data_IF_915300715094
#
_entry.id   IF_915300715094
#
_cell.length_a   1.000
_cell.length_b   1.000
_cell.length_c   1.000
_cell.angle_alpha   90.00
_cell.angle_beta   90.00
_cell.angle_gamma   90.00
#
_symmetry.space_group_name_H-M   'P 1'
#
loop_
_entity.id
_entity.type
_entity.pdbx_description
1 polymer ?
#
# COMPACT_ATOMS: atom_id res chain seq x y z
N UNK A 1 -55.96 -6.43 -19.14
CA UNK A 1 -54.89 -6.59 -20.15
C UNK A 1 -54.49 -5.12 -19.63
N UNK A 2 -53.29 -5.56 -18.53
CA UNK A 2 -52.62 -4.51 -18.32
C UNK A 2 -50.94 -4.93 -18.47
N UNK A 3 -50.82 -3.66 -18.93
CA UNK A 3 -48.99 -4.40 -19.84
C UNK A 3 -48.05 -3.70 -18.56
N UNK A 4 -47.04 -4.07 -18.23
CA UNK A 4 -45.89 -3.87 -17.45
C UNK A 4 -44.84 -2.79 -18.32
N UNK A 5 -44.27 -1.75 -17.79
CA UNK A 5 -43.33 -0.89 -18.11
C UNK A 5 -42.12 -1.23 -17.58
N UNK A 6 -41.35 -2.34 -18.98
CA UNK A 6 -39.79 -2.71 -18.26
C UNK A 6 -39.11 -0.93 -18.39
N UNK A 7 -38.69 -0.89 -17.14
CA UNK A 7 -37.64 0.32 -17.11
C UNK A 7 -35.92 -0.04 -17.18
N UNK A 8 -35.08 0.61 -18.19
CA UNK A 8 -34.40 0.24 -19.23
C UNK A 8 -33.41 0.11 -17.65
N UNK A 9 -33.25 -0.60 -16.84
CA UNK A 9 -31.84 -1.35 -16.21
C UNK A 9 -30.59 -0.35 -16.60
N UNK A 10 -29.77 0.68 -15.76
CA UNK A 10 -28.89 0.79 -15.90
C UNK A 10 -27.83 -0.23 -15.72
N UNK A 11 -26.77 -0.52 -16.65
CA UNK A 11 -25.84 -1.70 -16.46
C UNK A 11 -25.16 -1.12 -15.66
N UNK A 12 -24.41 -2.25 -14.56
CA UNK A 12 -23.46 -2.01 -13.60
C UNK A 12 -22.01 -2.58 -14.34
N UNK A 13 -21.65 -1.23 -14.48
CA UNK A 13 -20.13 -1.57 -15.11
C UNK A 13 -19.23 -2.15 -14.69
N UNK A 14 -18.20 -2.84 -15.11
CA UNK A 14 -17.00 -3.34 -14.64
C UNK A 14 -16.06 -2.30 -14.46
N UNK A 15 -16.18 -1.25 -15.20
CA UNK A 15 -15.21 -0.28 -15.46
C UNK A 15 -15.23 0.57 -13.57
N UNK A 16 -16.00 0.99 -13.14
CA UNK A 16 -15.39 1.43 -11.65
C UNK A 16 -14.57 0.45 -11.03
N UNK A 17 -14.48 -0.44 -11.49
CA UNK A 17 -13.19 -1.31 -10.63
C UNK A 17 -12.04 -1.67 -10.85
N UNK A 18 -12.08 -1.03 -12.48
CA UNK A 18 -10.57 -0.71 -12.78
C UNK A 18 -9.69 0.94 -12.47
N UNK A 19 -10.69 1.55 -12.30
CA UNK A 19 -10.41 3.56 -11.67
C UNK A 19 -10.16 3.08 -10.20
N UNK A 20 -10.70 2.10 -9.49
CA UNK A 20 -10.28 2.25 -8.43
C UNK A 20 -9.50 0.75 -7.40
N UNK A 21 -8.86 0.42 -8.33
CA UNK A 21 -7.86 -1.01 -8.14
C UNK A 21 -8.16 -1.61 -6.89
N UNK A 22 -9.05 -2.29 -7.03
CA UNK A 22 -9.69 -3.46 -5.73
C UNK A 22 -8.86 -2.73 -4.27
N UNK A 23 -9.23 -1.77 -3.55
CA UNK A 23 -8.33 -1.70 -2.33
C UNK A 23 -8.31 -3.12 -1.84
N UNK A 24 -7.29 -3.58 -1.13
CA UNK A 24 -6.79 -5.10 -0.40
C UNK A 24 -7.93 -5.05 0.59
N UNK A 25 -8.72 -6.38 0.40
CA UNK A 25 -9.70 -6.80 1.26
C UNK A 25 -8.99 -6.99 2.15
N UNK A 26 -9.68 -6.49 3.36
CA UNK A 26 -9.01 -6.77 4.71
C UNK A 26 -8.80 -8.26 4.87
N UNK A 27 -7.61 -9.06 4.11
CA UNK A 27 -7.47 -10.50 4.21
C UNK A 27 -6.12 -10.49 4.39
N UNK A 28 -5.60 -11.96 4.33
CA UNK A 28 -3.93 -12.27 4.50
C UNK A 28 -3.87 -11.74 3.28
N UNK A 29 -2.34 -11.26 3.65
CA UNK A 29 -1.47 -10.77 2.35
C UNK A 29 -0.76 -12.58 1.94
N UNK A 30 -1.07 -12.88 0.84
CA UNK A 30 -1.05 -14.48 0.81
C UNK A 30 0.36 -13.96 -0.88
N UNK A 31 1.62 -14.75 -0.70
CA UNK A 31 2.19 -14.07 -1.77
C UNK A 31 2.59 -15.52 -2.85
N UNK A 32 2.54 -15.31 -3.94
CA UNK A 32 2.90 -16.27 -4.96
C UNK A 32 4.24 -16.24 -4.75
N UNK A 33 4.98 -17.32 -5.44
CA UNK A 33 6.48 -17.95 -5.57
C UNK A 33 6.98 -16.45 -6.95
N UNK A 34 5.68 -16.02 -8.24
CA UNK A 34 6.13 -15.47 -8.76
C UNK A 34 5.93 -13.69 -8.32
N UNK A 35 5.01 -13.07 -7.97
CA UNK A 35 5.05 -12.23 -6.75
C UNK A 35 6.29 -12.12 -6.35
N UNK A 36 6.85 -13.18 -5.56
CA UNK A 36 8.14 -12.84 -4.44
C UNK A 36 9.37 -12.99 -5.68
N UNK A 37 9.38 -13.68 -6.88
CA UNK A 37 10.67 -13.49 -7.57
C UNK A 37 10.53 -12.19 -8.31
N UNK A 38 9.36 -11.71 -8.66
CA UNK A 38 9.58 -10.37 -9.35
C UNK A 38 9.71 -8.80 -8.42
N UNK A 39 9.11 -9.15 -7.32
CA UNK A 39 8.98 -7.96 -6.13
C UNK A 39 10.80 -7.87 -5.51
N UNK A 40 11.46 -9.50 -5.51
CA UNK A 40 12.68 -9.36 -4.94
C UNK A 40 13.87 -8.94 -6.17
N UNK A 41 13.59 -8.88 -7.68
CA UNK A 41 14.28 -8.91 -8.45
C UNK A 41 14.10 -7.51 -8.47
N UNK A 42 12.74 -6.87 -7.80
CA UNK A 42 12.60 -5.15 -7.95
C UNK A 42 13.46 -4.53 -7.22
N UNK A 43 13.63 -5.01 -6.10
CA UNK A 43 14.73 -4.27 -4.74
C UNK A 43 15.74 -4.06 -5.20
N UNK A 44 16.57 -4.66 -6.31
CA UNK A 44 18.08 -4.86 -6.80
C UNK A 44 18.13 -3.78 -7.67
N UNK A 45 17.45 -2.38 -7.74
CA UNK A 45 17.86 -1.46 -8.72
C UNK A 45 17.18 -0.82 -9.55
N UNK A 46 16.03 -1.79 -10.19
CA UNK A 46 15.24 -0.77 -10.82
C UNK A 46 14.67 -0.05 -10.63
N UNK A 47 14.71 0.79 -9.41
CA UNK A 47 14.16 1.58 -8.96
C UNK A 47 14.90 2.76 -9.27
N UNK A 48 16.07 2.56 -9.10
CA UNK A 48 17.32 3.86 -9.51
C UNK A 48 17.07 4.16 -11.03
N UNK A 49 16.59 3.80 -12.03
CA UNK A 49 15.98 3.69 -13.22
C UNK A 49 15.15 5.07 -13.41
N UNK A 50 16.10 5.85 -13.83
CA UNK A 50 15.46 7.33 -14.54
C UNK A 50 13.53 6.83 -15.34
N UNK A 51 13.76 5.87 -16.48
CA UNK A 51 12.57 5.21 -17.09
C UNK A 51 11.79 4.83 -16.18
N UNK A 52 12.10 3.64 -15.02
CA UNK A 52 11.74 3.37 -14.04
C UNK A 52 10.68 4.14 -13.54
N UNK A 53 11.27 5.27 -12.22
CA UNK A 53 11.00 6.63 -11.81
C UNK A 53 9.74 6.98 -12.54
N UNK A 54 10.08 7.50 -13.71
CA UNK A 54 9.39 8.00 -14.79
C UNK A 54 7.41 7.35 -15.21
N UNK A 55 7.83 5.75 -15.27
CA UNK A 55 6.70 5.19 -15.13
C UNK A 55 5.94 4.94 -14.28
N UNK A 56 6.52 4.79 -12.52
CA UNK A 56 6.06 4.59 -11.36
C UNK A 56 5.07 5.84 -11.25
N UNK A 57 6.14 6.98 -11.11
CA UNK A 57 5.19 8.43 -11.24
C UNK A 57 4.04 8.57 -12.15
N UNK A 58 4.23 8.23 -13.23
CA UNK A 58 2.66 7.99 -14.27
C UNK A 58 1.85 6.91 -13.43
N UNK A 59 2.29 5.54 -12.99
CA UNK A 59 1.26 4.85 -12.42
C UNK A 59 0.65 5.32 -10.54
N UNK A 60 1.32 6.19 -10.05
CA UNK A 60 1.48 6.62 -8.97
C UNK A 60 1.66 5.45 -7.73
N UNK A 61 2.73 4.51 -8.42
CA UNK A 61 3.30 3.98 -7.78
C UNK A 61 3.37 2.26 -8.19
N UNK A 62 2.88 1.45 -7.20
CA UNK A 62 2.68 -0.05 -7.42
C UNK A 62 1.04 -0.13 -7.33
N UNK A 63 -0.35 -0.91 -7.74
CA UNK A 63 -1.25 -1.32 -7.11
C UNK A 63 -1.28 -2.22 -5.81
N UNK A 64 -2.21 -1.67 -5.29
CA UNK A 64 -2.62 -1.98 -3.54
C UNK A 64 -1.94 -3.03 -3.14
N UNK A 65 -2.11 -3.94 -3.67
CA UNK A 65 -1.95 -5.69 -3.35
C UNK A 65 -0.42 -5.40 -3.49
N UNK A 66 0.54 -4.92 -4.36
CA UNK A 66 2.04 -4.92 -5.02
C UNK A 66 2.69 -3.98 -4.23
N UNK A 67 1.94 -2.80 -3.89
CA UNK A 67 2.75 -1.72 -2.69
C UNK A 67 3.20 -2.80 -1.74
N UNK A 68 1.78 -3.03 -0.96
CA UNK A 68 2.02 -3.57 0.40
C UNK A 68 3.07 -4.53 0.52
N UNK A 69 2.80 -5.89 -0.83
CA UNK A 69 3.75 -7.10 -1.09
C UNK A 69 5.03 -6.17 -0.95
N UNK A 70 5.29 -5.65 -1.89
CA UNK A 70 6.93 -5.12 -1.81
C UNK A 70 7.72 -4.73 -0.93
N UNK A 71 6.75 -3.80 0.47
CA UNK A 71 7.24 -3.56 1.63
C UNK A 71 7.18 -5.05 2.51
N UNK A 72 6.34 -5.82 1.86
CA UNK A 72 6.61 -7.15 3.02
C UNK A 72 7.73 -8.23 2.46
N UNK A 73 7.98 -7.67 1.11
CA UNK A 73 9.61 -8.59 0.47
C UNK A 73 10.53 -8.06 1.16
N UNK A 74 10.96 -6.65 1.22
CA UNK A 74 11.51 -5.96 1.71
C UNK A 74 12.04 -6.27 3.14
N UNK A 75 10.99 -6.19 3.85
CA UNK A 75 11.10 -6.36 5.19
C UNK A 75 10.82 -7.81 5.66
N UNK A 76 10.39 -8.43 5.23
CA UNK A 76 10.74 -9.71 5.84
C UNK A 76 12.43 -10.37 4.92
N UNK A 77 12.40 -10.03 4.13
CA UNK A 77 13.50 -10.75 3.40
C UNK A 77 14.74 -10.26 2.94
N UNK A 78 14.34 -8.39 3.02
CA UNK A 78 16.24 -7.67 3.23
C UNK A 78 16.93 -8.19 4.94
N UNK A 79 17.79 -8.78 4.95
CA UNK A 79 18.58 -8.86 6.07
C UNK A 79 19.96 -8.18 6.09
N UNK A 80 20.34 -7.28 5.16
CA UNK A 80 21.55 -6.65 4.49
C UNK A 80 20.96 -5.14 5.20
N UNK A 81 21.37 -4.64 6.44
CA UNK A 81 21.57 -3.27 6.69
C UNK A 81 22.05 -2.80 8.02
N UNK A 82 22.10 -1.62 8.09
CA UNK A 82 22.28 -0.95 8.87
C UNK A 82 21.04 -0.25 9.79
N UNK A 83 21.44 0.04 11.30
CA UNK A 83 19.89 0.44 11.84
C UNK A 83 19.58 -0.65 12.98
N UNK A 84 18.66 -0.13 13.84
CA UNK A 84 17.69 -0.99 15.04
C UNK A 84 17.33 -2.31 14.53
N UNK A 85 17.07 -2.53 13.27
CA UNK A 85 15.97 -3.29 12.68
C UNK A 85 16.89 -4.21 12.00
N UNK A 86 18.51 -4.31 11.40
CA UNK A 86 19.13 -5.28 11.07
C UNK A 86 19.02 -5.57 9.74
N UNK A 87 18.30 -4.76 8.91
CA UNK A 87 18.04 -4.77 7.51
C UNK A 87 16.67 -5.07 7.17
N UNK A 88 15.74 -5.71 8.22
CA UNK A 88 14.48 -5.62 7.93
C UNK A 88 13.83 -4.25 8.14
N UNK A 89 14.12 -3.65 6.98
CA UNK A 89 13.63 -2.55 6.66
C UNK A 89 13.30 -2.05 5.01
N UNK A 90 11.78 -1.05 4.73
CA UNK A 90 11.64 -0.66 3.73
C UNK A 90 12.15 0.09 3.13
N UNK A 91 13.74 0.19 2.63
CA UNK A 91 14.12 0.81 2.30
C UNK A 91 14.40 2.08 0.90
N UNK A 92 13.68 0.70 0.09
CA UNK A 92 13.62 1.49 -1.47
C UNK A 92 11.78 2.11 -1.45
N UNK A 93 11.11 0.83 -0.76
CA UNK A 93 9.74 1.62 -0.23
C UNK A 93 9.98 2.96 0.23
N UNK A 94 10.60 3.49 1.01
CA UNK A 94 11.15 4.91 1.45
C UNK A 94 11.15 5.61 0.03
N UNK A 95 12.29 5.59 -0.61
CA UNK A 95 12.66 5.75 -1.37
C UNK A 95 11.92 6.49 -2.54
N UNK A 96 10.73 4.85 -2.57
CA UNK A 96 9.80 5.61 -3.72
C UNK A 96 8.36 6.36 -3.68
N UNK A 97 7.99 6.07 -2.30
CA UNK A 97 7.45 6.97 -1.46
C UNK A 97 7.66 8.05 -1.15
N UNK A 98 8.41 8.45 -0.91
CA UNK A 98 9.03 9.99 -0.60
C UNK A 98 9.20 10.40 -1.89
N UNK A 99 9.65 10.17 -3.54
CA UNK A 99 9.13 10.61 -4.31
C UNK A 99 7.66 10.75 -4.76
N UNK A 100 6.85 10.00 -4.83
CA UNK A 100 5.69 9.67 -4.89
C UNK A 100 4.54 11.36 -3.96
N UNK A 101 5.08 11.17 -2.88
CA UNK A 101 4.50 12.00 -2.10
C UNK A 101 4.56 13.38 -2.09
N UNK A 102 6.02 13.42 -3.11
CA UNK A 102 6.73 15.19 -3.33
C UNK A 102 5.50 15.35 -4.27
N UNK A 103 5.64 14.51 -5.74
CA UNK A 103 5.22 14.94 -7.03
C UNK A 103 3.70 14.67 -6.74
N UNK A 104 2.83 14.08 -6.26
CA UNK A 104 1.05 14.28 -5.67
C UNK A 104 0.88 15.29 -5.13
N UNK A 105 1.92 15.85 -4.24
CA UNK A 105 1.88 17.51 -3.28
C UNK A 105 1.88 18.54 -4.28
N UNK A 106 2.82 17.88 -4.91
CA UNK A 106 3.19 19.15 -5.81
C UNK A 106 2.30 19.45 -6.88
N UNK A 107 1.26 18.91 -7.31
CA UNK A 107 0.38 18.64 -8.40
C UNK A 107 -0.75 19.03 -7.99
N UNK A 108 -1.61 18.27 -6.66
CA UNK A 108 -1.91 19.38 -5.74
C UNK A 108 -2.06 20.74 -5.36
N UNK A 109 -0.69 21.08 -5.30
CA UNK A 109 -0.88 22.47 -4.89
C UNK A 109 -0.47 23.68 -6.36
N UNK A 110 -0.82 23.19 -7.49
CA UNK A 110 -0.98 23.80 -8.56
C UNK A 110 -2.14 24.66 -8.69
N UNK A 111 -2.41 25.82 -9.17
CA UNK A 111 -2.99 26.82 -9.44
C UNK A 111 -3.97 26.26 -10.51
N UNK A 112 -5.25 26.59 -10.15
CA UNK A 112 -6.30 26.06 -11.36
C UNK A 112 -6.33 27.15 -12.51
N UNK A 113 -6.02 26.59 -13.72
CA UNK A 113 -6.16 27.15 -14.61
C UNK A 113 -7.00 26.97 -15.87
N UNK A 114 -8.26 27.62 -16.47
CA UNK A 114 -8.96 26.87 -17.47
C UNK A 114 -8.35 26.40 -18.28
N UNK A 115 -6.80 26.83 -18.68
CA UNK A 115 -6.05 25.66 -20.04
C UNK A 115 -5.18 25.02 -19.17
N UNK A 116 -5.25 24.37 -18.23
CA UNK A 116 -4.62 23.45 -17.46
C UNK A 116 -5.28 21.83 -17.17
N UNK A 117 -4.69 20.98 -17.04
CA UNK A 117 -5.74 19.83 -16.39
C UNK A 117 -5.69 20.01 -14.86
N UNK A 118 -7.08 19.39 -14.60
CA UNK A 118 -7.19 20.00 -13.34
C UNK A 118 -6.14 19.31 -12.18
N UNK A 119 -5.75 20.33 -11.16
CA UNK A 119 -4.84 19.94 -10.36
C UNK A 119 -5.05 18.58 -9.41
N UNK A 120 -6.63 17.99 -9.31
CA UNK A 120 -6.55 16.39 -8.79
C UNK A 120 -6.59 15.82 -9.88
N UNK A 121 -5.96 16.09 -10.58
CA UNK A 121 -6.25 14.63 -11.68
C UNK A 121 -4.69 14.18 -11.45
N UNK A 122 -3.72 14.26 -10.65
CA UNK A 122 -2.84 14.28 -10.17
C UNK A 122 -3.29 12.89 -9.33
N UNK A 123 -4.12 12.74 -9.00
CA UNK A 123 -4.60 11.61 -8.22
C UNK A 123 -5.07 10.35 -9.08
N UNK A 124 -5.14 10.74 -10.14
CA UNK A 124 -5.58 9.79 -10.90
C UNK A 124 -4.03 8.84 -11.73
N UNK A 125 -3.96 7.44 -12.01
CA UNK A 125 -3.07 6.47 -12.09
C UNK A 125 -2.97 6.50 -14.21
N UNK A 126 -1.71 6.90 -14.48
CA UNK A 126 -1.87 6.52 -15.74
C UNK A 126 -0.79 5.49 -16.26
N UNK A 127 -1.08 4.28 -16.09
CA UNK A 127 -0.51 3.26 -16.24
C UNK A 127 -0.90 1.96 -15.46
N UNK A 128 -0.77 0.31 -16.21
CA UNK A 128 -1.18 -0.32 -14.87
C UNK A 128 0.35 -0.57 -14.04
N UNK A 129 -0.22 -0.96 -13.08
CA UNK A 129 1.24 -1.74 -11.79
C UNK A 129 2.08 -2.78 -12.58
N UNK A 130 3.42 -1.91 -12.70
CA UNK A 130 4.73 -2.66 -13.41
C UNK A 130 4.83 -4.52 -12.82
N UNK A 131 4.25 -4.83 -11.86
CA UNK A 131 4.89 -6.15 -11.18
C UNK A 131 3.76 -7.19 -11.74
N UNK A 132 2.27 -6.16 -11.95
CA UNK A 132 1.09 -6.97 -12.65
C UNK A 132 1.34 -7.53 -14.31
N UNK A 133 2.11 -6.27 -14.37
CA UNK A 133 2.28 -6.80 -16.05
C UNK A 133 3.73 -7.62 -16.32
N UNK A 134 4.55 -7.41 -15.64
CA UNK A 134 5.78 -8.31 -15.45
C UNK A 134 4.94 -10.17 -14.86
N UNK A 135 4.30 -10.09 -14.70
CA UNK A 135 3.49 -11.35 -14.03
C UNK A 135 2.77 -11.85 -15.23
N UNK A 136 1.68 -10.76 -15.98
CA UNK A 136 1.14 -10.76 -17.23
C UNK A 136 1.75 -11.37 -18.43
N UNK A 137 3.10 -11.23 -18.29
CA UNK A 137 3.84 -11.56 -19.56
C UNK A 137 4.42 -13.08 -19.75
N UNK A 138 4.64 -13.24 -21.20
CA UNK A 138 4.53 -15.13 -21.40
C UNK A 138 5.94 -15.51 -20.51
N UNK A 139 5.95 -16.25 -19.75
CA UNK A 139 7.33 -17.18 -19.31
C UNK A 139 8.12 -17.13 -20.21
N UNK A 140 9.09 -16.60 -19.87
CA UNK A 140 10.58 -17.29 -20.93
C UNK A 140 10.83 -17.97 -20.86
N UNK A 141 11.28 -19.05 -21.82
CA UNK A 141 12.15 -20.69 -21.87
C UNK A 141 13.29 -20.44 -21.24
N UNK A 142 13.04 -21.31 -19.78
CA UNK A 142 14.64 -21.04 -19.52
C UNK A 142 15.02 -21.61 -17.49
N UNK A 143 16.13 -21.82 -16.96
CA UNK A 143 15.99 -22.11 -15.46
C UNK A 143 15.98 -20.79 -14.76
N UNK A 144 14.39 -20.90 -14.03
CA UNK A 144 14.08 -19.92 -13.44
C UNK A 144 14.61 -19.61 -11.95
N UNK A 145 15.97 -19.08 -12.42
CA UNK A 145 16.98 -18.65 -11.01
C UNK A 145 16.27 -17.20 -10.60
N UNK A 146 15.81 -17.30 -8.83
CA UNK A 146 15.95 -15.85 -8.55
C UNK A 146 17.18 -14.81 -8.60
N UNK A 147 16.97 -13.58 -8.01
CA UNK A 147 18.10 -13.13 -8.50
C UNK A 147 19.15 -13.77 -7.28
N UNK A 148 20.81 -13.56 -7.70
CA UNK A 148 21.51 -14.36 -7.05
C UNK A 148 21.53 -15.97 -6.62
N UNK A 149 20.90 -16.34 -7.86
CA UNK A 149 20.46 -18.20 -7.91
C UNK A 149 19.58 -18.66 -6.13
N UNK A 150 19.09 -17.68 -5.54
CA UNK A 150 17.98 -17.84 -4.38
C UNK A 150 16.98 -18.66 -4.60
N UNK A 151 16.52 -19.79 -3.54
CA UNK A 151 15.66 -20.88 -3.90
C UNK A 151 14.47 -19.46 -3.28
N UNK A 152 13.72 -19.72 -4.61
CA UNK A 152 11.79 -18.39 -4.23
C UNK A 152 11.24 -18.85 -3.68
N UNK A 153 10.73 -20.25 -3.62
CA UNK A 153 10.19 -21.54 -2.80
C UNK A 153 10.36 -20.94 -1.19
N UNK A 154 11.61 -21.17 -1.00
CA UNK A 154 11.56 -20.67 0.35
C UNK A 154 11.68 -19.34 1.04
N UNK A 155 11.75 -18.57 -0.15
CA UNK A 155 11.75 -17.20 0.22
C UNK A 155 10.24 -16.87 0.16
N UNK A 156 9.37 -17.23 -0.90
CA UNK A 156 8.02 -16.99 -0.16
C UNK A 156 7.33 -17.48 0.96
N UNK A 157 7.77 -18.72 1.44
CA UNK A 157 7.31 -19.55 2.59
C UNK A 157 7.71 -18.12 3.94
N UNK A 158 8.98 -17.80 3.96
CA UNK A 158 9.75 -16.56 4.58
C UNK A 158 9.02 -15.06 4.52
N UNK A 159 9.02 -14.56 3.46
CA UNK A 159 7.62 -13.51 3.02
C UNK A 159 6.23 -13.63 3.78
N UNK A 160 5.86 -14.71 3.80
CA UNK A 160 4.27 -15.00 4.14
C UNK A 160 4.33 -15.03 5.45
N UNK A 161 5.00 -15.35 6.35
CA UNK A 161 5.75 -15.49 7.70
C UNK A 161 5.32 -14.15 8.54
N UNK A 162 5.55 -13.23 7.55
CA UNK A 162 4.92 -11.69 8.11
C UNK A 162 5.39 -11.48 9.72
N UNK A 163 6.38 -12.08 9.72
CA UNK A 163 6.83 -11.73 11.79
C UNK A 163 7.35 -10.29 11.94
N UNK A 164 8.09 -9.72 11.07
CA UNK A 164 8.78 -8.54 11.04
C UNK A 164 7.88 -7.42 10.74
N UNK A 165 7.50 -7.67 9.87
CA UNK A 165 6.01 -6.55 9.28
C UNK A 165 4.78 -6.88 10.22
N UNK A 166 4.36 -7.60 10.75
CA UNK A 166 3.21 -7.87 11.61
C UNK A 166 3.81 -6.96 13.20
N UNK A 167 5.20 -7.42 13.35
CA UNK A 167 5.48 -6.87 14.66
C UNK A 167 5.55 -5.18 14.96
N UNK A 168 6.36 -4.99 13.63
CA UNK A 168 6.65 -3.21 13.23
C UNK A 168 5.14 -2.69 13.36
N UNK A 169 4.16 -3.11 12.66
CA UNK A 169 2.61 -2.53 12.33
C UNK A 169 2.29 -2.09 13.59
N UNK A 170 2.07 -3.59 14.25
CA UNK A 170 1.81 -3.16 16.13
C UNK A 170 2.76 -2.68 17.00
N UNK A 171 3.83 -2.46 16.90
CA UNK A 171 4.53 -1.34 17.90
C UNK A 171 4.13 -0.10 17.67
N UNK A 172 3.92 0.52 16.66
CA UNK A 172 3.98 1.28 15.71
C UNK A 172 1.98 2.05 15.92
N UNK A 173 1.52 1.13 16.20
CA UNK A 173 -0.02 1.35 15.52
C UNK A 173 -0.66 2.64 16.66
N UNK A 174 0.06 3.09 17.60
CA UNK A 174 -0.67 4.50 18.33
C UNK A 174 -0.41 5.76 17.45
N UNK A 175 0.54 5.43 16.79
CA UNK A 175 1.55 6.24 15.66
C UNK A 175 0.33 6.79 14.75
N UNK A 176 0.05 5.92 14.01
CA UNK A 176 -0.46 6.35 12.72
C UNK A 176 -1.99 5.56 12.79
N UNK A 177 -2.39 5.32 13.69
CA UNK A 177 -4.35 4.62 13.86
C UNK A 177 -5.32 6.31 13.81
N UNK A 178 -5.05 6.98 14.33
CA UNK A 178 -5.13 8.43 14.17
C UNK A 178 -5.26 8.70 12.83
N UNK A 179 -4.46 8.58 12.16
CA UNK A 179 -3.84 8.93 10.90
C UNK A 179 -4.42 8.89 9.27
N UNK A 180 -4.90 7.10 9.82
CA UNK A 180 -5.70 6.21 8.77
C UNK A 180 -6.61 7.27 7.86
N UNK A 181 -6.78 6.14 6.70
CA UNK A 181 -8.10 7.05 5.86
C UNK A 181 -9.55 6.72 6.77
N UNK A 182 -10.30 7.45 7.11
CA UNK A 182 -11.70 7.26 7.58
C UNK A 182 -12.52 6.26 6.89
N UNK A 183 -13.04 6.15 5.41
CA UNK A 183 -13.15 5.09 4.99
C UNK A 183 -12.13 3.96 4.26
N UNK A 184 -10.88 3.70 4.61
CA UNK A 184 -10.96 2.66 5.06
C UNK A 184 -10.69 1.92 6.34
N UNK A 185 -10.75 2.67 7.84
CA UNK A 185 -11.22 2.41 8.87
C UNK A 185 -12.90 2.03 9.22
N UNK A 186 -12.75 0.60 9.86
CA UNK A 186 -14.24 0.11 9.60
C UNK A 186 -14.71 0.78 10.71
N UNK A 187 -13.89 0.79 11.99
CA UNK A 187 -14.11 1.52 13.13
C UNK A 187 -14.47 3.05 12.83
N UNK A 188 -14.54 3.54 11.86
CA UNK A 188 -15.16 5.13 11.77
C UNK A 188 -16.01 5.31 10.76
N UNK A 189 -17.62 5.67 11.04
CA UNK A 189 -18.97 5.77 10.90
C UNK A 189 -18.51 6.33 9.42
N UNK A 190 -19.50 5.75 8.38
CA UNK A 190 -19.14 6.08 7.03
C UNK A 190 -19.63 7.80 6.94
N UNK A 191 -18.73 8.71 6.40
CA UNK A 191 -18.89 10.26 6.22
C UNK A 191 -18.62 10.98 7.29
N UNK A 192 -18.36 10.05 8.45
CA UNK A 192 -17.30 11.00 9.30
C UNK A 192 -15.84 10.91 9.10
N UNK A 193 -15.07 11.65 10.24
CA UNK A 193 -13.65 12.04 10.14
C UNK A 193 -13.41 12.83 9.06
N UNK A 194 -12.06 13.21 9.12
CA UNK A 194 -10.96 14.85 8.43
C UNK A 194 -10.76 13.99 7.03
N UNK A 195 -11.12 15.11 5.97
CA UNK A 195 -11.04 14.49 4.24
C UNK A 195 -9.76 14.66 4.20
N UNK A 196 -9.06 15.54 4.84
CA UNK A 196 -7.39 15.37 4.48
C UNK A 196 -6.76 14.16 4.88
N UNK A 197 -7.10 13.29 5.47
CA UNK A 197 -6.74 12.08 5.93
C UNK A 197 -7.03 11.25 5.14
N UNK A 198 -8.14 11.58 3.67
CA UNK A 198 -8.19 10.52 2.71
C UNK A 198 -7.09 9.97 2.05
N UNK A 199 -7.06 8.71 1.49
CA UNK A 199 -5.92 8.03 0.97
C UNK A 199 -6.61 8.22 -0.80
N UNK A 200 -5.59 8.03 -1.12
CA UNK A 200 -5.41 8.78 -2.96
C UNK A 200 -6.79 8.29 -3.61
N UNK A 201 -7.23 6.76 -3.27
CA UNK A 201 -8.13 6.24 -3.92
C UNK A 201 -9.47 7.24 -3.68
N UNK A 202 -9.66 7.23 -2.24
CA UNK A 202 -11.12 7.96 -1.63
C UNK A 202 -10.95 9.77 -2.00
N UNK A 203 -9.64 10.07 -1.95
CA UNK A 203 -10.01 11.59 -2.68
C UNK A 203 -10.56 11.38 -4.08
N UNK A 204 -9.66 10.49 -4.92
CA UNK A 204 -9.89 10.97 -6.82
C UNK A 204 -11.36 10.53 -7.12
N UNK A 205 -12.04 9.28 -5.97
CA UNK A 205 -13.36 9.27 -5.65
C UNK A 205 -14.62 10.56 -5.84
N UNK A 206 -13.78 11.68 -5.00
CA UNK A 206 -14.44 12.80 -4.66
C UNK A 206 -14.34 14.29 -5.21
N UNK A 207 -13.75 13.96 -6.75
CA UNK A 207 -13.36 14.86 -7.44
C UNK A 207 -14.33 15.11 -7.98
N UNK A 208 -14.18 16.64 -8.46
CA UNK A 208 -13.55 17.68 -8.09
C UNK A 208 -13.51 18.34 -6.85
N UNK A 209 -12.08 18.15 -6.39
CA UNK A 209 -11.32 18.57 -4.79
C UNK A 209 -11.45 20.28 -4.73
N UNK A 210 -12.20 20.96 -3.78
CA UNK A 210 -11.92 22.10 -2.82
C UNK A 210 -10.39 22.54 -3.34
N UNK A 211 -10.01 23.59 -3.45
CA UNK A 211 -9.02 24.22 -3.28
C UNK A 211 -8.09 24.18 -1.93
N UNK A 212 -9.08 24.64 -0.93
CA UNK A 212 -8.56 24.30 0.94
C UNK A 212 -8.11 23.10 0.77
N UNK A 213 -9.15 22.45 0.73
CA UNK A 213 -8.69 20.37 0.81
C UNK A 213 -7.58 20.28 -0.27
N UNK A 214 -7.44 20.55 -1.52
CA UNK A 214 -6.12 20.72 -1.98
C UNK A 214 -4.87 20.67 -1.07
N UNK A 215 -4.64 21.82 -0.90
CA UNK A 215 -3.52 22.28 0.00
C UNK A 215 -3.52 21.94 0.92
N UNK A 216 -4.51 21.50 2.09
CA UNK A 216 -4.31 20.92 3.56
C UNK A 216 -3.74 19.42 3.09
N UNK A 217 -3.98 18.49 2.00
CA UNK A 217 -3.93 17.26 1.77
C UNK A 217 -2.44 17.55 1.24
N UNK A 218 -2.00 18.42 0.33
CA UNK A 218 -0.57 18.75 -0.14
C UNK A 218 0.58 19.07 1.08
N UNK A 219 -0.03 19.42 2.39
CA UNK A 219 0.35 19.87 3.07
C UNK A 219 1.25 18.43 4.04
N UNK A 220 0.00 17.47 3.89
CA UNK A 220 -0.20 16.61 4.54
C UNK A 220 0.99 15.66 4.59
N UNK A 221 0.81 15.17 2.53
CA UNK A 221 1.78 15.10 2.15
C UNK A 221 3.36 15.09 2.10
N UNK A 222 3.48 15.95 2.28
CA UNK A 222 4.95 16.76 2.49
C UNK A 222 5.50 16.90 4.21
N UNK A 223 4.80 16.57 4.91
CA UNK A 223 4.99 15.90 6.39
C UNK A 223 5.02 14.74 6.52
N UNK A 224 4.64 13.66 5.91
CA UNK A 224 4.59 12.43 5.69
C UNK A 224 6.38 12.23 4.97
N UNK A 225 6.25 12.89 4.13
CA UNK A 225 7.28 13.10 3.15
C UNK A 225 8.62 13.53 4.02
N UNK A 226 8.83 14.23 4.79
CA UNK A 226 9.46 14.30 5.84
C UNK A 226 10.00 13.27 6.64
N UNK A 227 9.01 13.14 7.01
CA UNK A 227 9.15 11.44 8.01
C UNK A 227 9.83 10.77 7.21
N UNK A 228 9.20 10.39 6.19
CA UNK A 228 9.86 9.34 5.50
C UNK A 228 11.32 8.86 4.88
N UNK A 229 11.64 10.33 4.49
CA UNK A 229 12.85 11.21 4.39
C UNK A 229 13.60 10.75 5.69
N UNK A 230 13.97 11.19 6.34
CA UNK A 230 14.33 10.43 7.56
C UNK A 230 14.53 9.53 7.87
N UNK A 231 13.41 8.34 8.03
CA UNK A 231 13.32 7.51 8.48
C UNK A 231 14.62 6.65 6.59
N UNK A 232 13.87 6.62 5.63
CA UNK A 232 15.39 6.63 4.47
C UNK A 232 16.94 6.79 4.87
N UNK A 233 16.94 8.39 5.48
CA UNK A 233 18.51 8.23 5.95
C UNK A 233 19.13 7.43 6.77
N UNK A 234 18.31 7.57 7.34
CA UNK A 234 18.48 6.67 9.34
C UNK A 234 19.09 5.11 8.51
N UNK A 235 19.04 4.96 7.68
CA UNK A 235 19.28 3.28 7.19
C UNK A 235 20.09 2.99 6.55
N UNK A 236 20.90 4.46 6.09
CA UNK A 236 22.22 4.18 5.55
C UNK A 236 23.43 4.27 6.62
N UNK A 237 24.28 3.22 5.90
CA UNK A 237 25.66 2.92 7.14
C UNK A 237 26.06 4.09 8.14
N UNK A 238 25.62 5.16 7.82
CA UNK A 238 25.91 6.75 8.42
C UNK A 238 24.68 7.43 9.15
N UNK A 239 23.55 6.54 9.24
CA UNK A 239 22.20 6.90 9.57
C UNK A 239 22.12 7.24 10.72
N UNK A 240 21.76 8.50 11.26
CA UNK A 240 21.65 8.55 12.65
C UNK A 240 20.22 8.06 13.30
N UNK A 241 20.36 7.28 14.16
CA UNK A 241 18.47 6.46 14.45
C UNK A 241 17.80 7.64 15.00
N UNK A 242 16.14 7.06 14.35
CA UNK A 242 15.69 8.34 14.02
C UNK A 242 14.12 7.67 15.45
N UNK A 243 13.25 8.47 15.34
CA UNK A 243 12.10 8.06 16.67
C UNK A 243 11.26 7.43 15.90
N UNK A 244 10.18 7.43 16.78
CA UNK A 244 8.89 6.64 16.63
C UNK A 244 7.86 6.86 15.44
N UNK A 245 7.98 8.82 15.40
CA UNK A 245 7.17 9.21 14.38
C UNK A 245 7.65 8.81 12.60
N UNK A 246 9.15 8.97 12.83
CA UNK A 246 9.54 8.41 11.46
C UNK A 246 9.54 6.79 11.13
N UNK A 247 9.85 6.30 12.29
CA UNK A 247 9.55 4.71 12.16
C UNK A 247 8.31 4.41 11.73
N UNK A 248 7.10 5.13 11.95
CA UNK A 248 5.59 4.94 11.19
C UNK A 248 5.28 5.17 9.99
N UNK A 249 6.16 6.16 9.27
CA UNK A 249 6.03 7.46 8.43
C UNK A 249 5.39 6.28 7.31
N UNK A 250 6.79 5.11 6.77
CA UNK A 250 6.33 4.45 5.74
C UNK A 250 5.21 3.59 5.66
N UNK A 251 4.52 3.01 6.85
CA UNK A 251 2.84 2.92 6.81
C UNK A 251 1.99 4.24 6.46
N UNK A 252 1.64 5.21 6.90
CA UNK A 252 1.33 6.47 6.06
C UNK A 252 1.75 6.55 5.05
N UNK A 253 2.61 6.30 4.35
CA UNK A 253 3.34 6.69 3.07
C UNK A 253 2.08 5.61 1.85
N UNK A 254 2.42 4.58 2.63
CA UNK A 254 1.95 3.55 1.53
C UNK A 254 0.56 3.90 1.65
N UNK A 255 -0.17 3.52 3.12
CA UNK A 255 -1.39 3.71 3.10
C UNK A 255 -2.06 5.19 2.41
N UNK A 256 -1.66 6.18 2.16
CA UNK A 256 -1.82 7.09 1.63
C UNK A 256 -2.18 7.24 0.00
N UNK A 257 -1.37 5.83 -0.66
CA UNK A 257 -1.50 5.25 -1.55
C UNK A 257 -2.05 4.19 -2.46
N UNK A 258 -2.06 3.12 -1.21
CA UNK A 258 -2.39 1.91 -1.64
C UNK A 258 -3.51 1.66 -0.81
N UNK A 259 -4.01 2.47 0.07
CA UNK A 259 -4.94 2.26 1.05
C UNK A 259 -4.44 1.40 2.29
N UNK A 260 -5.26 1.47 3.24
CA UNK A 260 -4.74 1.09 4.75
C UNK A 260 -5.37 -0.51 5.42
N UNK A 261 -5.71 -1.31 3.95
CA UNK A 261 -6.54 -2.57 4.72
C UNK A 261 -5.27 -3.66 5.10
N UNK A 262 -4.18 -3.55 4.66
CA UNK A 262 -2.96 -4.04 5.18
C UNK A 262 -2.68 -4.21 6.64
N UNK A 263 -2.15 -2.75 7.18
CA UNK A 263 -1.73 -2.43 8.20
C UNK A 263 -2.96 -2.56 9.08
N UNK A 264 -3.71 -2.14 9.14
CA UNK A 264 -5.22 -2.32 9.89
C UNK A 264 -5.42 -4.26 9.93
N UNK A 265 -5.62 -4.44 8.98
CA UNK A 265 -5.70 -6.31 9.06
C UNK A 265 -4.15 -6.87 10.35
N UNK A 266 -2.98 -6.89 10.16
CA UNK A 266 -2.04 -6.87 10.65
C UNK A 266 -1.63 -6.38 11.97
N UNK A 267 -2.30 -5.03 12.48
CA UNK A 267 -2.01 -4.56 13.57
C UNK A 267 -3.66 -4.88 14.52
N UNK A 268 -4.80 -5.64 13.92
CA UNK A 268 -5.22 -6.25 14.96
C UNK A 268 -5.03 -7.55 15.56
N UNK A 269 -5.70 -7.65 16.26
CA UNK A 269 -5.44 -9.05 17.37
C UNK A 269 -7.05 -9.84 17.15
N UNK A 270 -6.44 -10.31 15.36
CA UNK A 270 -7.68 -11.41 14.60
C UNK A 270 -6.68 -12.57 15.39
N UNK A 271 -7.62 -12.67 16.57
CA UNK A 271 -7.88 -14.49 17.28
C UNK A 271 -9.06 -14.49 16.01
N UNK A 272 -8.68 -15.90 15.57
CA UNK A 272 -9.82 -16.54 15.02
C UNK A 272 -11.14 -16.65 15.77
N UNK A 273 -12.24 -16.10 15.28
CA UNK A 273 -13.62 -16.41 16.08
C UNK A 273 -13.33 -17.97 16.48
N UNK A 274 -12.89 -18.59 17.46
CA UNK A 274 -13.06 -20.00 17.90
C UNK A 274 -14.03 -20.44 17.24
N UNK A 275 -13.32 -22.04 16.72
CA UNK A 275 -14.18 -23.46 16.68
C UNK A 275 -14.78 -23.42 18.04
N UNK A 276 -16.01 -23.05 18.26
CA UNK A 276 -16.85 -23.43 19.48
C UNK A 276 -16.19 -25.04 18.91
N UNK A 277 -15.84 -25.75 19.58
CA UNK A 277 -15.67 -27.42 19.70
C UNK A 277 -16.75 -27.67 20.70
N UNK A 278 -17.88 -28.24 19.94
CA UNK A 278 -18.71 -28.82 20.21
C UNK A 278 -18.11 -30.00 21.66
N UNK A 279 -18.17 -29.66 22.45
CA UNK A 279 -18.29 -30.11 24.01
C UNK A 279 -19.46 -30.30 24.43
N UNK A 280 -20.46 -31.19 23.63
CA UNK A 280 -21.91 -32.11 24.44
C UNK A 280 -21.28 -33.40 24.18
N UNK A 281 -20.90 -33.59 25.45
CA UNK A 281 -20.71 -35.13 25.93
C UNK A 281 -19.79 -35.25 26.57
N UNK A 282 -20.51 -35.60 27.95
CA UNK A 282 -20.38 -36.06 29.13
C UNK A 282 -21.26 -35.31 30.10
N UNK A 283 -22.61 -36.73 30.16
CA UNK A 283 -23.00 -37.95 30.37
C UNK A 283 -23.21 -37.87 32.63
N UNK A 284 -24.18 -37.58 32.07
CA UNK A 284 -24.75 -37.72 34.01
C UNK A 284 -25.44 -38.98 34.02
N UNK A 285 -24.87 -39.65 34.80
CA UNK A 285 -25.51 -40.74 35.49
C UNK A 285 -25.11 -40.91 36.81
N UNK A 286 -26.07 -41.28 37.79
CA UNK A 286 -26.35 -41.22 39.01
C UNK A 286 -26.44 -40.08 39.71
#
# INVERSE_FOLDING_TARGET
>A
MAGNRIDPGIPATPERDRLTGVLVPVRPLDLSVEEVRQLWSFIHGDIMDGSMRRLLRASLGLCPRHSWAYAVVEIELWQAGAGVRGGHQPFDVTVLYEDLLDHVADGLDRRSSLLLRRPDDVLLPVGPCRICEDMASPALPGLRMGYANSNTEALTVEANGLAHTKAWCRETLPLWRSRTCPDCDPGTPEGAGDPVLLCRFHLAARRPLPERLRHAVASRLRAIRKRVRHLTESMTDYGAPVGAEENASWIEAIGSFAGWGLPLYLAADYTEPGTEEDSQGAGQRD
#
